data_IF_049833822295
#
_entry.id   IF_049833822295
#
_cell.length_a   1.000
_cell.length_b   1.000
_cell.length_c   1.000
_cell.angle_alpha   90.00
_cell.angle_beta   90.00
_cell.angle_gamma   90.00
#
_symmetry.space_group_name_H-M   'P 1'
#
loop_
_entity.id
_entity.type
_entity.pdbx_description
1 polymer ?
#
# COMPACT_ATOMS: atom_id res chain seq x y z
N UNK A 1 0.14 -2.73 -8.10
CA UNK A 1 0.83 -2.56 -7.78
C UNK A 1 1.82 -1.36 -7.85
N UNK A 2 1.65 -0.89 -9.10
CA UNK A 2 2.68 0.57 -9.69
C UNK A 2 1.85 1.76 -8.78
N UNK A 3 0.48 1.77 -8.16
CA UNK A 3 0.27 2.77 -7.71
C UNK A 3 0.82 2.89 -6.57
N UNK A 4 1.23 2.04 -5.62
CA UNK A 4 2.14 1.89 -4.15
C UNK A 4 3.27 2.70 -4.64
N UNK A 5 3.93 2.47 -5.64
CA UNK A 5 5.73 2.57 -6.13
C UNK A 5 5.31 4.40 -6.21
N UNK A 6 3.98 4.77 -7.18
CA UNK A 6 3.85 6.18 -7.46
C UNK A 6 3.31 6.81 -6.34
N UNK A 7 2.75 6.64 -5.15
CA UNK A 7 2.45 7.22 -4.16
C UNK A 7 3.12 6.69 -2.85
N UNK A 8 3.97 6.36 -2.82
CA UNK A 8 4.79 5.81 -1.53
C UNK A 8 6.27 5.44 -2.19
N UNK A 9 7.38 5.84 -1.26
CA UNK A 9 8.42 5.29 -0.95
C UNK A 9 9.13 5.14 0.31
N UNK A 10 10.32 4.48 0.19
CA UNK A 10 10.80 4.28 1.35
C UNK A 10 11.71 5.68 1.88
N UNK A 11 11.72 5.97 3.45
CA UNK A 11 12.49 7.25 3.83
C UNK A 11 12.75 6.92 5.28
N UNK A 12 13.88 6.85 5.16
CA UNK A 12 14.71 6.50 6.93
C UNK A 12 14.35 7.30 7.83
N UNK A 13 14.17 6.84 9.06
CA UNK A 13 14.10 6.97 10.43
C UNK A 13 12.16 7.67 10.26
N UNK A 14 11.24 7.43 9.43
CA UNK A 14 10.28 7.48 9.60
C UNK A 14 9.20 6.59 9.46
N UNK A 15 8.24 6.01 10.17
CA UNK A 15 7.55 5.19 9.67
C UNK A 15 5.85 5.58 9.37
N UNK A 16 5.16 5.12 8.63
CA UNK A 16 3.70 5.76 8.23
C UNK A 16 2.62 4.10 8.75
N UNK A 17 1.86 4.13 9.45
CA UNK A 17 1.01 3.23 9.85
C UNK A 17 0.09 2.57 8.53
N UNK A 18 0.38 1.26 8.78
CA UNK A 18 -0.26 0.59 7.74
C UNK A 18 -1.91 0.46 7.95
N UNK A 19 -2.54 0.86 8.58
CA UNK A 19 -3.75 1.28 8.23
C UNK A 19 -4.08 2.54 7.38
N UNK A 20 -3.12 3.10 7.53
CA UNK A 20 -3.39 4.57 6.79
C UNK A 20 -3.18 4.57 5.21
N UNK A 21 -1.88 3.64 5.01
CA UNK A 21 -1.66 3.02 3.83
C UNK A 21 -2.48 2.02 2.81
N UNK A 22 -3.38 1.08 3.75
CA UNK A 22 -4.15 0.15 3.28
C UNK A 22 -5.64 1.10 2.89
N UNK A 23 -5.89 2.15 3.87
CA UNK A 23 -6.92 2.92 3.73
C UNK A 23 -7.08 3.64 2.42
N UNK A 24 -5.71 4.55 2.14
CA UNK A 24 -5.19 4.91 0.99
C UNK A 24 -6.12 4.35 -0.51
N UNK A 25 -5.43 3.12 -0.09
CA UNK A 25 -5.39 1.89 -1.38
C UNK A 25 -6.76 1.57 -1.38
N UNK A 26 -7.77 1.15 -0.45
CA UNK A 26 -9.09 0.95 -0.60
C UNK A 26 -9.72 2.15 -1.18
N UNK A 27 -9.57 3.59 -0.77
CA UNK A 27 -10.04 4.81 -1.90
C UNK A 27 -10.00 4.54 -3.17
N UNK A 28 -8.25 4.25 -3.39
CA UNK A 28 -7.78 4.27 -4.99
C UNK A 28 -8.68 3.28 -5.60
N UNK A 29 -9.21 1.88 -4.90
CA UNK A 29 -9.94 0.71 -5.18
C UNK A 29 -11.17 1.23 -5.65
N UNK A 30 -11.93 1.91 -5.19
CA UNK A 30 -13.17 2.35 -4.85
C UNK A 30 -13.62 3.46 -6.11
N UNK A 31 -12.41 4.49 -6.11
CA UNK A 31 -12.73 5.38 -7.25
C UNK A 31 -12.51 4.56 -8.72
N UNK A 32 -11.36 3.69 -8.83
CA UNK A 32 -10.96 2.88 -10.07
C UNK A 32 -12.09 1.81 -10.10
N UNK A 33 -13.05 1.37 -9.53
CA UNK A 33 -13.77 0.35 -9.95
C UNK A 33 -13.28 -1.34 -9.41
N UNK A 34 -11.92 -1.41 -8.56
CA UNK A 34 -11.08 -2.68 -8.35
C UNK A 34 -11.65 -3.30 -7.11
N UNK A 35 -11.34 -4.35 -7.07
CA UNK A 35 -11.83 -5.18 -6.27
C UNK A 35 -10.29 -5.30 -5.10
N UNK A 36 -10.85 -4.67 -3.96
CA UNK A 36 -9.20 -4.65 -3.01
C UNK A 36 -8.91 -6.03 -2.26
N UNK A 37 -7.88 -6.26 -3.05
CA UNK A 37 -7.29 -7.56 -1.72
C UNK A 37 -7.35 -6.74 -0.52
N UNK A 38 -7.93 -8.19 0.91
CA UNK A 38 -7.55 -8.01 2.43
C UNK A 38 -6.62 -7.22 2.55
N UNK A 39 -6.38 -7.31 4.39
CA UNK A 39 -5.65 -6.31 4.68
C UNK A 39 -4.19 -6.90 4.89
N UNK A 40 -4.00 -8.68 5.09
CA UNK A 40 -3.12 -9.32 5.02
C UNK A 40 -2.36 -9.57 3.53
N UNK A 41 -3.41 -9.93 3.01
CA UNK A 41 -2.80 -9.92 1.28
C UNK A 41 -2.23 -8.16 1.09
N UNK A 42 -3.05 -7.76 1.19
CA UNK A 42 -1.53 -6.03 1.43
C UNK A 42 -0.59 -6.03 2.09
N UNK A 43 -0.41 -6.52 2.90
CA UNK A 43 0.83 -6.26 3.88
C UNK A 43 1.39 -7.02 2.79
N UNK A 44 1.30 -8.41 2.34
CA UNK A 44 1.92 -9.33 1.57
C UNK A 44 2.86 -8.23 0.20
N UNK A 45 1.72 -7.44 -0.26
CA UNK A 45 2.03 -6.77 -1.90
C UNK A 45 3.53 -5.80 -1.05
N UNK A 46 2.80 -5.26 0.00
CA UNK A 46 3.34 -4.25 0.15
C UNK A 46 4.95 -4.60 0.52
N UNK A 47 5.16 -6.01 1.20
CA UNK A 47 6.77 -6.62 1.27
C UNK A 47 7.69 -7.01 0.01
N UNK A 48 6.76 -7.42 -1.15
CA UNK A 48 7.06 -7.57 -2.45
C UNK A 48 7.52 -6.11 -3.80
N UNK A 49 7.02 -4.87 -2.88
CA UNK A 49 7.13 -4.39 -3.74
C UNK A 49 8.13 -2.82 -2.98
N UNK A 50 8.53 -2.82 -1.42
CA UNK A 50 9.50 -2.54 -1.11
C UNK A 50 10.14 -3.43 -0.42
N UNK A 51 11.23 -3.63 -1.16
CA UNK A 51 12.27 -4.91 -0.67
C UNK A 51 12.80 -4.33 0.75
N UNK A 52 12.82 -4.69 1.57
CA UNK A 52 13.66 -4.49 3.21
C UNK A 52 12.96 -3.75 4.02
N UNK A 53 11.19 -4.12 4.26
CA UNK A 53 10.08 -3.97 4.90
C UNK A 53 10.20 -5.02 5.71
#
# INVERSE_FOLDING_TARGET
>A
VQWLVENYERAEGVSLPRYTMYNHYLRHCYDNKLDPVNAASFGKLIRSVFLGL
#
